data_IF_964823017494
#
_entry.id   IF_964823017494
#
_cell.length_a   1.000
_cell.length_b   1.000
_cell.length_c   1.000
_cell.angle_alpha   90.00
_cell.angle_beta   90.00
_cell.angle_gamma   90.00
#
_symmetry.space_group_name_H-M   'P 1'
#
loop_
_entity.id
_entity.type
_entity.pdbx_description
1 polymer ?
#
# COMPACT_ATOMS: atom_id res chain seq x y z
N UNK A 1 13.08 -27.35 -4.18
CA UNK A 1 14.41 -26.02 -5.01
C UNK A 1 13.98 -24.92 -5.83
N UNK A 2 12.44 -25.26 -5.88
CA UNK A 2 11.87 -24.11 -6.97
C UNK A 2 11.28 -22.99 -6.05
N UNK A 3 10.86 -22.95 -4.89
CA UNK A 3 10.48 -22.06 -3.67
C UNK A 3 11.41 -21.10 -3.54
N UNK A 4 13.08 -21.68 -2.91
CA UNK A 4 13.61 -20.22 -2.96
C UNK A 4 13.81 -19.78 -3.47
N UNK A 5 13.98 -20.01 -5.22
CA UNK A 5 14.30 -19.15 -6.11
C UNK A 5 12.91 -17.76 -6.49
N UNK A 6 11.68 -18.20 -6.16
CA UNK A 6 10.20 -17.17 -6.18
C UNK A 6 10.88 -16.43 -5.15
N UNK A 7 10.87 -16.76 -3.53
CA UNK A 7 11.45 -15.65 -2.23
C UNK A 7 11.79 -14.41 -2.81
N UNK A 8 13.06 -14.81 -3.63
CA UNK A 8 14.32 -14.18 -3.70
C UNK A 8 13.77 -13.22 -5.15
N UNK A 9 13.13 -13.47 -6.35
CA UNK A 9 12.98 -12.87 -7.05
C UNK A 9 11.30 -11.85 -6.89
N UNK A 10 10.40 -12.27 -5.80
CA UNK A 10 9.65 -11.25 -5.02
C UNK A 10 10.24 -10.12 -4.67
N UNK A 11 11.04 -10.63 -3.53
CA UNK A 11 12.02 -9.74 -2.58
C UNK A 11 12.96 -8.69 -3.50
N UNK A 12 13.78 -8.55 -4.61
CA UNK A 12 14.28 -8.25 -5.83
C UNK A 12 13.17 -6.76 -6.36
N UNK A 13 12.11 -7.59 -6.38
CA UNK A 13 10.99 -6.95 -7.44
C UNK A 13 10.36 -5.99 -6.56
N UNK A 14 9.88 -6.33 -5.62
CA UNK A 14 9.62 -5.05 -4.65
C UNK A 14 10.55 -3.93 -4.06
N UNK A 15 11.74 -4.40 -4.11
CA UNK A 15 12.52 -3.38 -3.98
C UNK A 15 13.06 -2.30 -4.96
N UNK A 16 13.60 -2.72 -5.96
CA UNK A 16 13.12 -2.30 -7.55
C UNK A 16 11.95 -0.91 -7.99
N UNK A 17 10.54 -1.80 -7.00
CA UNK A 17 9.61 -0.84 -7.55
C UNK A 17 9.25 0.19 -6.43
N UNK A 18 10.11 -0.41 -5.05
CA UNK A 18 9.80 0.94 -4.33
C UNK A 18 10.97 2.00 -4.11
N UNK A 19 12.50 1.41 -4.79
CA UNK A 19 12.84 2.86 -4.81
C UNK A 19 12.43 3.40 -6.65
N UNK A 20 11.62 2.92 -6.98
CA UNK A 20 11.21 4.00 -8.39
C UNK A 20 10.04 4.58 -8.08
N UNK A 21 9.12 4.38 -6.45
CA UNK A 21 7.86 4.84 -6.74
C UNK A 21 7.85 5.59 -5.59
N UNK A 22 8.97 5.58 -4.17
CA UNK A 22 8.80 6.32 -3.12
C UNK A 22 8.87 7.85 -3.01
N UNK A 23 9.42 8.28 -4.16
CA UNK A 23 9.47 9.66 -4.27
C UNK A 23 7.85 10.61 -4.31
N UNK A 24 7.00 9.34 -5.50
CA UNK A 24 5.85 9.69 -5.77
C UNK A 24 4.76 9.46 -4.91
N UNK A 25 4.87 8.00 -4.48
CA UNK A 25 3.93 7.76 -3.71
C UNK A 25 4.69 6.95 -2.07
N UNK A 26 3.13 8.10 -1.25
CA UNK A 26 3.69 7.97 0.06
C UNK A 26 2.85 9.33 0.72
N UNK A 27 3.13 10.14 1.12
CA UNK A 27 2.54 10.96 2.26
C UNK A 27 2.06 12.42 1.75
N UNK A 28 2.91 12.57 0.66
CA UNK A 28 2.68 13.81 -0.18
C UNK A 28 1.26 13.64 -1.30
N UNK A 29 1.28 12.69 -1.38
CA UNK A 29 -0.17 12.44 -2.21
C UNK A 29 -1.08 11.28 -1.57
N UNK A 30 -1.23 11.23 -0.47
CA UNK A 30 -2.11 10.42 0.66
C UNK A 30 -3.43 11.51 0.63
N UNK A 31 -4.80 10.97 -0.20
CA UNK A 31 -5.73 11.30 -0.23
C UNK A 31 -6.69 10.67 0.14
N UNK A 32 -7.73 10.77 1.25
CA UNK A 32 -8.35 10.72 2.39
C UNK A 32 -9.29 11.72 2.34
N UNK A 33 -10.37 10.99 3.10
CA UNK A 33 -11.15 12.21 4.09
C UNK A 33 -11.62 11.78 5.24
N UNK A 34 -11.57 12.38 6.01
CA UNK A 34 -12.16 11.97 7.53
C UNK A 34 -13.82 11.89 7.52
N UNK A 35 -14.18 11.00 7.71
CA UNK A 35 -15.64 10.97 8.37
C UNK A 35 -15.92 11.26 9.13
N UNK A 36 -15.52 10.46 10.56
CA UNK A 36 -15.75 10.62 11.84
C UNK A 36 -14.54 10.95 12.95
N UNK A 37 -14.46 11.17 13.76
CA UNK A 37 -13.81 11.42 14.82
C UNK A 37 -14.33 10.84 16.48
N UNK A 38 -14.00 9.62 16.78
CA UNK A 38 -14.39 9.47 18.23
C UNK A 38 -13.19 9.28 19.10
N UNK A 39 -13.72 10.12 20.29
CA UNK A 39 -12.26 9.82 21.27
C UNK A 39 -12.83 9.03 22.70
N UNK A 40 -12.20 7.94 22.31
CA UNK A 40 -12.40 6.62 23.72
C UNK A 40 -11.78 7.35 24.50
N UNK A 41 -11.40 6.48 25.87
CA UNK A 41 -11.23 6.81 27.18
C UNK A 41 -9.74 6.79 27.11
N UNK A 42 -8.87 5.86 25.99
CA UNK A 42 -7.87 5.45 25.82
C UNK A 42 -7.27 5.93 24.72
N UNK A 43 -8.27 5.91 23.52
CA UNK A 43 -7.55 6.24 22.18
C UNK A 43 -8.63 7.25 21.32
N UNK A 44 -7.99 7.80 19.90
CA UNK A 44 -8.59 8.70 19.10
C UNK A 44 -9.13 7.05 18.21
N UNK A 45 -10.18 7.72 17.61
CA UNK A 45 -10.79 6.50 16.84
C UNK A 45 -10.90 7.32 15.42
N UNK A 46 -10.31 7.38 14.06
CA UNK A 46 -10.17 8.59 13.51
C UNK A 46 -10.76 7.60 11.97
N UNK A 47 -12.25 7.47 11.82
CA UNK A 47 -12.53 7.33 10.26
C UNK A 47 -12.59 7.62 8.97
N UNK A 48 -11.91 7.15 8.39
CA UNK A 48 -11.68 7.74 6.99
C UNK A 48 -12.09 6.63 5.61
N UNK A 49 -12.66 7.44 4.48
CA UNK A 49 -12.56 7.50 3.63
C UNK A 49 -11.49 7.33 3.16
N UNK A 50 -10.88 6.19 2.29
CA UNK A 50 -9.31 6.45 1.48
C UNK A 50 -10.05 6.47 0.25
N UNK A 51 -9.75 7.91 -0.32
CA UNK A 51 -10.42 8.40 -1.52
C UNK A 51 -9.37 7.05 -3.02
N UNK A 52 -9.04 6.07 -2.26
CA UNK A 52 -8.03 5.83 -3.53
C UNK A 52 -8.65 5.28 -4.32
N UNK A 53 -9.19 5.81 -5.83
CA UNK A 53 -9.18 4.71 -7.17
C UNK A 53 -7.79 3.61 -7.65
N UNK A 54 -6.53 4.63 -6.77
CA UNK A 54 -5.74 4.01 -7.54
C UNK A 54 -5.52 2.68 -6.39
N UNK A 55 -6.26 2.67 -5.33
CA UNK A 55 -6.11 1.19 -4.57
C UNK A 55 -6.14 0.17 -5.40
N UNK A 56 -7.71 0.26 -5.77
CA UNK A 56 -8.03 -0.62 -6.75
C UNK A 56 -7.32 -1.13 -8.14
N UNK A 57 -6.64 -0.39 -8.48
CA UNK A 57 -5.31 -0.33 -9.48
C UNK A 57 -3.86 -1.39 -8.73
N UNK A 58 -3.66 -0.87 -7.95
CA UNK A 58 -2.52 -1.89 -6.71
C UNK A 58 -3.14 -2.85 -6.60
N UNK A 59 -4.09 -3.15 -6.01
CA UNK A 59 -4.38 -4.42 -6.38
C UNK A 59 -4.94 -5.35 -7.45
N UNK A 60 -5.18 -4.73 -8.66
CA UNK A 60 -4.61 -5.31 -9.61
C UNK A 60 -3.09 -5.43 -9.89
N UNK A 61 -2.04 -4.87 -9.52
CA UNK A 61 -1.05 -4.31 -10.27
C UNK A 61 -0.08 -6.09 -9.17
N UNK A 62 -0.60 -5.79 -7.90
CA UNK A 62 -0.45 -7.27 -7.08
C UNK A 62 -0.63 -8.37 -7.41
N UNK A 63 -1.67 -8.72 -8.20
CA UNK A 63 -2.53 -9.61 -8.65
C UNK A 63 -1.59 -10.27 -10.16
N UNK A 64 -0.88 -9.05 -10.60
CA UNK A 64 -0.38 -9.13 -11.61
C UNK A 64 1.31 -9.49 -11.94
N UNK A 65 1.99 -9.02 -10.36
CA UNK A 65 3.28 -9.61 -10.15
C UNK A 65 4.01 -10.39 -10.39
N UNK A 66 2.65 -12.06 -10.29
CA UNK A 66 2.83 -12.99 -10.84
C UNK A 66 3.96 -13.76 -9.56
N UNK A 67 4.06 -13.11 -8.22
CA UNK A 67 4.76 -13.51 -7.18
C UNK A 67 2.94 -14.18 -6.69
#
# INVERSE_FOLDING_TARGET
MQEMSLIINCRFKLIKMTKDKYLTDGFSNLNYRVEFINFGKLYTHIMVDVLEEEYNRWKKYIKKIGC
#
